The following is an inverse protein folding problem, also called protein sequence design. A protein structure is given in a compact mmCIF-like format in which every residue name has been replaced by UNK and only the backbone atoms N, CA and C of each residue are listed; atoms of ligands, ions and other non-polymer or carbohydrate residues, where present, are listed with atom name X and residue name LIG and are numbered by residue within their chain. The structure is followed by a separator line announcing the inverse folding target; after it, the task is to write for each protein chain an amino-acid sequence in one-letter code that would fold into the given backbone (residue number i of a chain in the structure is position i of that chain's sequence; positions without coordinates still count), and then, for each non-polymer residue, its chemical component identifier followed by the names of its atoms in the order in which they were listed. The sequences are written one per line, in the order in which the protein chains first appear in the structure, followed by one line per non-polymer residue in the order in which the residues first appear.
data_IF_782134951449
#
_entry.id   IF_782134951449
#
_cell.length_a   1.000
_cell.length_b   1.000
_cell.length_c   1.000
_cell.angle_alpha   90.00
_cell.angle_beta   90.00
_cell.angle_gamma   90.00
#
_symmetry.space_group_name_H-M   'P 1'
#
loop_
_entity.id
_entity.type
_entity.pdbx_description
1 polymer ?
#
# COMPACT_ATOMS: atom_id res chain seq x y z
N UNK A 1 -23.44 9.93 2.66
CA UNK A 1 -23.11 10.43 1.12
C UNK A 1 -23.16 8.92 0.86
N UNK A 2 -22.90 9.00 -0.58
CA UNK A 2 -23.37 7.51 -1.31
C UNK A 2 -22.17 7.05 -1.47
N UNK A 3 -21.44 6.23 -0.68
CA UNK A 3 -19.92 6.01 -0.80
C UNK A 3 -19.64 4.86 -2.08
N UNK A 4 -20.58 4.25 -2.53
CA UNK A 4 -20.43 3.68 -3.90
C UNK A 4 -19.79 4.72 -4.99
N UNK A 5 -20.63 5.42 -5.11
CA UNK A 5 -21.17 6.36 -6.03
C UNK A 5 -19.90 7.33 -5.87
N UNK A 6 -19.22 7.60 -5.20
CA UNK A 6 -18.23 8.33 -4.07
C UNK A 6 -16.97 7.57 -4.79
N UNK A 7 -17.16 6.19 -4.83
CA UNK A 7 -15.61 5.32 -5.32
C UNK A 7 -15.37 5.02 -6.92
N UNK A 8 -16.67 4.93 -7.00
CA UNK A 8 -16.49 5.06 -8.87
C UNK A 8 -16.53 6.38 -9.17
N UNK A 9 -16.83 7.45 -8.78
CA UNK A 9 -16.28 9.02 -9.32
C UNK A 9 -14.99 9.25 -9.46
N UNK A 10 -14.14 8.52 -8.11
CA UNK A 10 -13.12 8.98 -7.91
C UNK A 10 -12.13 7.60 -8.90
N UNK A 11 -12.39 6.28 -9.10
CA UNK A 11 -11.45 5.84 -9.89
C UNK A 11 -12.05 6.15 -11.56
N UNK A 12 -13.43 6.95 -12.05
CA UNK A 12 -13.32 7.25 -13.46
C UNK A 12 -12.98 8.96 -13.74
N UNK A 13 -13.22 9.57 -12.72
CA UNK A 13 -12.74 10.72 -12.76
C UNK A 13 -11.60 11.21 -11.63
N UNK A 14 -10.54 10.71 -11.54
CA UNK A 14 -9.66 10.49 -11.00
C UNK A 14 -7.70 9.62 -11.04
N UNK A 15 -8.90 8.64 -11.42
CA UNK A 15 -7.88 7.37 -11.43
C UNK A 15 -7.41 7.31 -12.71
N UNK A 16 -8.50 6.93 -13.74
CA UNK A 16 -8.41 6.92 -15.22
C UNK A 16 -7.90 7.90 -15.89
N UNK A 17 -8.21 9.50 -15.67
CA UNK A 17 -7.64 10.18 -15.90
C UNK A 17 -5.67 10.69 -16.04
N UNK A 18 -5.30 9.33 -14.79
CA UNK A 18 -3.82 9.59 -14.68
C UNK A 18 -3.28 8.27 -14.99
N UNK A 19 -3.80 7.75 -15.88
CA UNK A 19 -3.07 6.97 -17.27
C UNK A 19 -2.68 5.73 -16.01
N UNK A 20 -4.21 5.23 -15.13
CA UNK A 20 -4.44 3.68 -14.62
C UNK A 20 -5.21 3.34 -15.49
N UNK A 21 -5.01 2.28 -16.57
CA UNK A 21 -5.89 1.40 -17.63
C UNK A 21 -6.21 -0.12 -17.35
N UNK A 22 -5.38 -0.55 -15.94
CA UNK A 22 -5.10 -1.88 -16.01
C UNK A 22 -6.53 -2.08 -15.10
N UNK A 23 -7.55 -3.11 -16.05
CA UNK A 23 -8.59 -3.54 -15.41
C UNK A 23 -8.68 -4.32 -13.97
N UNK A 24 -7.73 -5.05 -13.72
CA UNK A 24 -7.68 -5.75 -12.35
C UNK A 24 -7.73 -4.64 -11.19
N UNK A 25 -6.41 -3.63 -11.61
CA UNK A 25 -6.30 -2.09 -10.76
C UNK A 25 -7.96 -1.38 -10.41
N UNK A 26 -8.38 -1.05 -11.77
CA UNK A 26 -9.34 -0.34 -11.78
C UNK A 26 -10.81 -1.02 -10.86
N UNK A 27 -10.58 -2.05 -10.90
CA UNK A 27 -11.78 -3.54 -10.55
C UNK A 27 -11.84 -3.56 -8.84
N UNK A 28 -10.40 -3.73 -8.57
CA UNK A 28 -9.87 -3.63 -7.38
C UNK A 28 -10.22 -2.22 -6.49
N UNK A 29 -10.06 -1.08 -6.67
CA UNK A 29 -10.05 -0.13 -6.55
C UNK A 29 -11.84 0.40 -5.89
N UNK A 30 -12.62 -0.07 -7.16
CA UNK A 30 -14.18 -0.02 -6.65
C UNK A 30 -14.66 -1.25 -5.83
N UNK A 31 -13.97 -2.49 -5.74
CA UNK A 31 -14.49 -3.35 -4.51
C UNK A 31 -13.62 -3.23 -3.33
N UNK A 32 -12.24 -2.70 -3.03
CA UNK A 32 -11.68 -2.41 -1.37
C UNK A 32 -12.09 -1.45 -1.18
N UNK A 33 -12.95 -1.21 0.13
CA UNK A 33 -13.97 -0.61 0.28
C UNK A 33 -12.48 0.64 0.96
N UNK A 34 -12.18 1.27 0.52
CA UNK A 34 -11.12 3.03 0.69
C UNK A 34 -11.42 3.40 2.24
N UNK A 35 -13.10 3.61 2.22
CA UNK A 35 -13.74 4.39 3.34
C UNK A 35 -13.67 3.51 4.76
N UNK A 36 -13.36 2.23 4.61
CA UNK A 36 -13.23 1.68 6.32
C UNK A 36 -12.12 1.31 6.67
N UNK A 37 -10.63 1.74 5.64
CA UNK A 37 -9.23 1.85 6.73
C UNK A 37 -9.08 3.42 6.75
N UNK A 38 -9.74 4.62 5.98
CA UNK A 38 -9.26 5.78 6.93
C UNK A 38 -9.85 6.14 8.10
N UNK A 39 -9.42 6.58 8.77
CA UNK A 39 -9.51 6.93 10.20
C UNK A 39 -11.27 7.67 10.27
N UNK A 40 -11.92 7.68 11.29
CA UNK A 40 -13.68 7.62 10.96
C UNK A 40 -13.79 9.00 11.26
N UNK A 41 -12.74 10.16 11.18
CA UNK A 41 -12.98 11.41 11.24
C UNK A 41 -12.70 12.16 9.66
N UNK A 42 -11.91 11.28 9.25
CA UNK A 42 -12.08 11.49 7.54
C UNK A 42 -12.67 10.48 6.64
N UNK A 43 -13.42 10.23 7.06
CA UNK A 43 -14.23 8.87 6.38
C UNK A 43 -15.09 9.15 5.14
N UNK A 44 -15.47 10.33 5.22
CA UNK A 44 -16.05 10.96 4.18
C UNK A 44 -14.92 11.66 3.47
N UNK A 45 -13.78 11.70 3.27
CA UNK A 45 -12.82 12.81 2.29
C UNK A 45 -12.09 11.28 2.07
N UNK A 46 -12.15 9.98 2.05
CA UNK A 46 -12.14 8.45 1.60
C UNK A 46 -11.17 9.00 -0.19
N UNK A 47 -12.26 9.44 -0.62
CA UNK A 47 -11.78 9.28 -2.09
C UNK A 47 -11.49 11.07 -2.62
N UNK A 48 -11.04 11.79 -1.95
CA UNK A 48 -10.63 12.94 -1.95
C UNK A 48 -9.20 12.91 -2.83
N UNK A 49 -8.95 13.76 -3.55
CA UNK A 49 -6.83 12.83 -4.75
C UNK A 49 -6.05 13.79 -2.74
N UNK A 50 -6.14 13.43 -1.86
CA UNK A 50 -5.89 14.12 -0.81
C UNK A 50 -4.85 12.68 0.19
N UNK A 51 -3.74 13.53 0.66
CA UNK A 51 -2.88 12.30 1.18
C UNK A 51 -3.88 12.64 3.19
N UNK A 52 -4.56 11.43 3.51
CA UNK A 52 -5.13 11.48 4.63
C UNK A 52 -4.33 10.89 6.03
N UNK A 53 -4.28 12.09 7.31
CA UNK A 53 -3.56 12.17 8.01
C UNK A 53 -3.94 10.41 8.65
N UNK A 54 -3.13 9.68 9.45
CA UNK A 54 -3.15 8.67 10.39
C UNK A 54 -2.43 9.00 11.37
N UNK A 55 -2.24 8.15 12.70
CA UNK A 55 -2.08 8.26 13.81
C UNK A 55 -0.39 8.28 13.58
N UNK A 56 0.23 8.62 14.82
CA UNK A 56 2.02 8.69 14.79
C UNK A 56 2.54 10.28 13.68
N UNK A 57 1.45 10.57 13.00
CA UNK A 57 2.39 11.41 12.66
C UNK A 57 2.15 11.69 11.22
N UNK A 58 1.22 9.81 10.34
CA UNK A 58 1.77 9.53 9.55
C UNK A 58 0.93 9.74 8.80
N UNK A 59 0.60 9.52 7.14
CA UNK A 59 -0.15 9.54 6.48
C UNK A 59 -0.57 8.33 5.31
N UNK A 60 -1.90 8.28 5.39
CA UNK A 60 -2.37 7.65 3.78
C UNK A 60 -1.73 7.98 2.79
N UNK A 61 -1.31 7.28 1.62
CA UNK A 61 -1.16 7.59 -0.06
C UNK A 61 -2.53 8.91 -0.26
N UNK A 62 -2.56 9.02 -1.46
CA UNK A 62 -3.04 9.97 -2.10
C UNK A 62 -3.75 8.74 -2.95
N UNK A 63 -4.87 8.35 -3.17
CA UNK A 63 -5.89 7.42 -4.30
C UNK A 63 -5.12 6.99 -5.72
N UNK A 64 -4.77 7.80 -6.31
CA UNK A 64 -3.87 7.91 -7.61
C UNK A 64 -2.48 7.62 -7.88
N UNK A 65 -1.92 7.77 -6.41
CA UNK A 65 -0.34 7.19 -5.67
C UNK A 65 -0.15 6.28 -6.05
N UNK A 66 -1.51 5.21 -4.78
CA UNK A 66 -1.71 3.90 -5.06
C UNK A 66 -2.35 3.33 -6.21
N UNK A 67 -2.94 3.66 -6.91
CA UNK A 67 -3.53 3.06 -8.10
C UNK A 67 -1.92 3.64 -9.22
N UNK A 68 -1.34 4.24 -9.42
CA UNK A 68 -0.14 4.07 -9.94
C UNK A 68 0.64 2.40 -9.81
N UNK A 69 0.79 3.11 -8.29
CA UNK A 69 2.28 2.11 -7.60
C UNK A 69 1.21 0.74 -8.00
N UNK A 70 0.42 0.39 -7.66
CA UNK A 70 -0.37 -0.84 -7.82
C UNK A 70 -0.15 -1.68 -9.54
N UNK A 71 -0.52 -0.66 -10.54
CA UNK A 71 -0.69 -0.61 -11.67
C UNK A 71 0.96 -0.92 -12.08
N UNK A 72 1.80 0.18 -11.65
CA UNK A 72 3.58 -0.55 -11.82
C UNK A 72 3.62 -1.71 -11.21
N UNK A 73 3.86 -1.59 -10.22
CA UNK A 73 3.66 -3.62 -10.25
C UNK A 73 3.48 -4.34 -10.81
N UNK A 74 2.48 -4.45 -11.90
CA UNK A 74 2.16 -6.07 -12.43
C UNK A 74 1.55 -6.90 -11.63
N UNK A 75 1.34 -7.01 -10.41
CA UNK A 75 1.18 -8.12 -9.78
C UNK A 75 0.42 -9.61 -10.06
N UNK A 76 1.24 -10.73 -9.82
CA UNK A 76 0.69 -11.94 -10.43
C UNK A 76 0.28 -12.66 -9.12
N UNK A 77 -1.07 -13.44 -9.54
CA UNK A 77 -1.17 -14.24 -8.34
C UNK A 77 -0.79 -15.55 -7.40
N UNK A 78 0.43 -15.98 -8.31
CA UNK A 78 1.64 -16.40 -7.75
C UNK A 78 2.55 -16.03 -7.17
N UNK A 79 2.83 -14.48 -6.90
CA UNK A 79 4.03 -13.85 -6.63
C UNK A 79 3.91 -13.22 -4.68
N UNK A 80 5.13 -13.47 -4.29
CA UNK A 80 5.35 -13.25 -3.17
C UNK A 80 5.49 -11.51 -2.36
N UNK A 81 5.15 -10.83 -1.83
CA UNK A 81 4.92 -9.58 -1.45
C UNK A 81 5.60 -9.13 -0.28
N UNK A 82 7.08 -8.39 -0.38
CA UNK A 82 7.20 -7.81 0.95
C UNK A 82 6.57 -6.14 0.97
N UNK A 83 5.76 -5.76 1.87
CA UNK A 83 5.62 -4.33 2.16
C UNK A 83 6.10 -3.55 3.30
N UNK A 84 6.68 -2.58 3.22
CA UNK A 84 7.23 -2.00 4.21
C UNK A 84 6.55 -0.47 4.71
N UNK A 85 5.68 -0.07 5.78
CA UNK A 85 4.95 0.74 5.76
C UNK A 85 3.20 0.12 5.82
N UNK A 86 2.95 -0.40 6.45
CA UNK A 86 1.48 -1.19 7.23
C UNK A 86 0.12 0.17 6.56
N UNK A 87 0.73 0.64 7.48
CA UNK A 87 -0.11 2.13 7.56
C UNK A 87 -1.78 1.97 8.09
N UNK A 88 -2.64 2.12 7.08
CA UNK A 88 -3.89 2.09 7.37
C UNK A 88 -4.30 0.65 7.20
N UNK A 89 -3.40 -0.14 6.50
CA UNK A 89 -3.22 -1.79 5.51
C UNK A 89 -4.45 -1.46 4.49
N UNK A 90 -4.76 -0.03 3.47
CA UNK A 90 -5.39 -0.07 2.38
C UNK A 90 -4.92 -0.64 1.72
N UNK A 91 -3.14 -0.36 1.29
CA UNK A 91 -2.61 -0.79 0.27
C UNK A 91 -2.43 -2.51 0.71
N UNK A 92 -1.90 -2.97 1.64
CA UNK A 92 -2.07 -4.54 2.08
C UNK A 92 -3.21 -4.96 1.73
N UNK A 93 -4.17 -4.54 2.04
CA UNK A 93 -5.68 -5.51 1.46
C UNK A 93 -5.82 -5.50 -0.32
N UNK A 94 -5.30 -4.27 -0.69
CA UNK A 94 -5.24 -4.25 -2.31
C UNK A 94 -4.01 -5.27 -2.82
N UNK A 95 -2.80 -5.34 -2.25
CA UNK A 95 -1.62 -6.55 -2.84
C UNK A 95 -2.23 -8.00 -2.16
N UNK A 96 -2.89 -7.93 -1.21
CA UNK A 96 -3.66 -9.26 -0.81
C UNK A 96 -4.75 -9.85 -1.98
N UNK A 97 -5.45 -8.79 -2.77
CA UNK A 97 -5.97 -9.14 -3.52
C UNK A 97 -5.66 -9.40 -4.94
N UNK A 98 -4.36 -9.29 -5.10
CA UNK A 98 -3.67 -9.39 -6.46
C UNK A 98 -2.64 -10.69 -6.29
N UNK A 99 -2.16 -10.96 -5.06
CA UNK A 99 -0.71 -11.74 -5.12
C UNK A 99 -0.98 -13.03 -4.03
N UNK A 100 -0.50 -13.75 -4.13
CA UNK A 100 -0.17 -14.64 -3.25
C UNK A 100 -0.34 -15.02 -1.66
N UNK A 101 1.14 -14.18 -1.12
CA UNK A 101 0.92 -14.14 0.11
C UNK A 101 1.74 -12.32 0.86
N UNK A 102 1.13 -11.91 1.85
CA UNK A 102 1.29 -10.19 1.75
C UNK A 102 2.44 -10.65 3.55
N UNK A 103 3.94 -10.45 3.09
CA UNK A 103 3.84 -10.12 4.69
C UNK A 103 4.72 -8.42 5.33
N UNK A 104 3.86 -8.08 5.57
CA UNK A 104 3.79 -5.87 6.03
C UNK A 104 4.54 -6.22 7.29
N UNK A 105 5.24 -4.84 7.09
CA UNK A 105 5.82 -4.38 8.61
C UNK A 105 5.59 -2.96 8.72
N UNK A 106 5.40 -2.81 9.85
CA UNK A 106 4.99 -1.45 10.05
C UNK A 106 6.29 -1.28 11.67
N UNK A 107 6.81 0.05 11.74
CA UNK A 107 7.73 0.73 12.97
C UNK A 107 6.29 0.93 14.49
N UNK A 108 5.12 1.45 13.61
CA UNK A 108 4.56 1.72 14.69
C UNK A 108 3.33 1.13 15.30
N UNK A 109 2.86 0.81 16.40
CA UNK A 109 2.31 -0.34 17.38
C UNK A 109 0.67 -0.08 17.23
N UNK A 110 0.51 1.35 16.82
CA UNK A 110 -0.42 1.31 16.92
C UNK A 110 -1.29 1.20 15.37
N UNK A 111 -0.86 1.30 14.54
CA UNK A 111 -0.97 1.74 12.91
C UNK A 111 -0.95 0.07 12.45
N UNK A 112 0.05 -0.87 13.19
CA UNK A 112 -0.02 -2.19 13.07
C UNK A 112 -1.52 -2.74 13.49
N UNK A 113 -1.83 -2.37 15.13
CA UNK A 113 -2.83 -2.98 15.81
C UNK A 113 -4.51 -2.82 14.73
N UNK A 114 -4.42 -1.49 14.14
CA UNK A 114 -5.80 -1.00 13.36
C UNK A 114 -5.42 -1.61 12.22
N UNK A 115 -4.74 -1.42 11.06
CA UNK A 115 -4.31 -2.74 9.99
C UNK A 115 -4.86 -4.02 10.65
N UNK A 116 -4.63 -4.71 11.45
CA UNK A 116 -4.90 -5.99 11.66
C UNK A 116 -6.49 -6.13 12.20
N UNK A 117 -6.81 -5.07 12.95
CA UNK A 117 -8.10 -5.58 12.90
C UNK A 117 -9.46 -5.09 11.66
N UNK A 118 -8.82 -4.50 10.71
CA UNK A 118 -9.56 -4.04 9.83
C UNK A 118 -9.79 -5.15 8.91
N UNK A 119 -8.17 -5.67 8.65
CA UNK A 119 -8.16 -6.59 7.52
C UNK A 119 -8.47 -8.24 8.06
N UNK A 120 -8.50 -8.52 9.56
CA UNK A 120 -9.51 -9.57 9.88
C UNK A 120 -10.85 -8.82 9.26
N UNK A 121 -11.27 -8.18 10.14
CA UNK A 121 -12.99 -7.96 9.62
C UNK A 121 -13.30 -8.32 8.37
N UNK A 122 -12.65 -7.57 7.47
CA UNK A 122 -12.58 -8.21 6.23
C UNK A 122 -12.24 -9.59 5.24
N UNK A 123 -12.16 -10.75 6.28
CA UNK A 123 -11.16 -11.64 6.63
C UNK A 123 -10.43 -12.16 5.12
N UNK A 124 -8.88 -10.87 5.07
CA UNK A 124 -8.34 -11.20 4.52
C UNK A 124 -7.21 -12.10 5.37
N UNK A 125 -7.05 -13.43 4.55
CA UNK A 125 -6.28 -13.93 5.08
C UNK A 125 -4.81 -14.74 4.92
N UNK A 126 -4.33 -13.96 3.60
CA UNK A 126 -2.97 -14.79 3.32
C UNK A 126 -1.81 -13.09 3.38
N UNK A 127 -2.03 -12.60 4.37
CA UNK A 127 -1.27 -11.23 4.99
C UNK A 127 -0.73 -12.20 6.47
N UNK A 128 0.87 -11.67 6.78
CA UNK A 128 1.19 -11.40 7.82
C UNK A 128 2.07 -10.02 8.30
N UNK A 129 1.45 -9.42 9.03
CA UNK A 129 1.80 -8.28 10.03
C UNK A 129 2.76 -8.20 10.87
N UNK A 130 3.85 -7.90 11.07
CA UNK A 130 5.26 -7.45 12.12
C UNK A 130 5.20 -6.14 12.33
N UNK A 131 5.69 -5.86 13.86
CA UNK A 131 6.02 -4.74 14.33
C UNK A 131 7.71 -4.76 13.94
N UNK A 132 8.13 -3.90 13.52
CA UNK A 132 9.85 -3.79 13.36
C UNK A 132 9.96 -2.60 12.57
N UNK A 133 11.69 -2.17 12.61
CA UNK A 133 11.82 -1.10 12.10
C UNK A 133 12.64 -1.35 11.24
N UNK A 134 12.60 -1.46 9.84
CA UNK A 134 13.68 -2.26 8.87
C UNK A 134 14.67 -1.17 8.76
N UNK A 135 14.88 -0.16 9.47
CA UNK A 135 16.08 0.68 9.35
C UNK A 135 17.06 0.38 10.39
N UNK A 136 16.13 -0.35 11.51
CA UNK A 136 17.21 -0.80 12.81
C UNK A 136 17.00 -2.16 13.01
N UNK A 137 17.18 -3.15 12.46
CA UNK A 137 17.36 -4.24 11.83
C UNK A 137 16.48 -5.42 12.27
N UNK A 138 15.17 -5.27 11.91
CA UNK A 138 14.05 -5.98 11.60
C UNK A 138 14.70 -6.22 10.08
N UNK A 139 14.23 -7.83 9.28
CA UNK A 139 14.63 -7.94 7.92
C UNK A 139 13.56 -9.09 7.62
N UNK A 140 13.26 -9.68 6.72
CA UNK A 140 12.62 -10.27 6.22
C UNK A 140 13.09 -11.82 6.32
N UNK A 141 12.13 -13.08 6.84
CA UNK A 141 12.55 -14.37 7.20
C UNK A 141 13.51 -15.01 5.28
N UNK A 142 12.82 -13.96 4.68
CA UNK A 142 13.30 -15.20 3.29
C UNK A 142 13.19 -13.53 1.83
N UNK A 143 13.48 -13.72 0.82
CA UNK A 143 13.31 -12.47 -0.16
C UNK A 143 11.58 -13.11 -0.75
N UNK A 144 11.38 -11.68 -1.22
CA UNK A 144 9.66 -11.60 -2.05
C UNK A 144 10.34 -11.13 -3.54
N UNK A 145 9.24 -11.47 -4.11
CA UNK A 145 9.07 -11.58 -5.43
C UNK A 145 8.90 -10.61 -5.90
N UNK A 146 8.10 -9.29 -4.85
CA UNK A 146 7.63 -7.51 -5.03
C UNK A 146 8.69 -7.16 -3.66
N UNK A 147 8.67 -6.18 -3.98
CA UNK A 147 9.02 -5.21 -2.09
C UNK A 147 8.54 -4.12 -2.61
N UNK A 148 7.60 -3.42 -1.60
CA UNK A 148 6.89 -2.61 -2.02
C UNK A 148 7.09 -1.06 -0.33
N UNK A 149 7.89 -0.37 -1.09
CA UNK A 149 8.02 0.54 0.36
C UNK A 149 6.73 1.81 0.27
N UNK A 150 5.88 1.67 1.09
CA UNK A 150 4.61 1.86 0.93
C UNK A 150 5.11 3.47 2.21
N UNK A 151 5.90 3.51 2.69
CA UNK A 151 6.73 4.61 3.54
C UNK A 151 7.59 5.05 2.93
N UNK A 152 8.04 6.37 2.91
CA UNK A 152 9.07 6.59 2.58
C UNK A 152 10.61 6.95 3.05
N UNK A 153 11.45 7.00 2.06
CA UNK A 153 12.87 6.42 2.45
C UNK A 153 13.87 7.87 1.89
N UNK A 154 14.76 8.38 2.63
CA UNK A 154 15.52 9.65 1.74
C UNK A 154 16.46 8.92 0.63
N UNK A 155 16.96 7.62 1.04
CA UNK A 155 17.77 6.83 0.10
C UNK A 155 17.54 5.33 -0.22
N UNK A 156 16.81 4.65 -0.97
CA UNK A 156 17.32 3.55 -0.49
C UNK A 156 18.45 2.83 -0.35
N UNK A 157 18.10 1.81 1.12
CA UNK A 157 18.80 1.06 2.28
C UNK A 157 19.52 -0.38 0.94
N UNK A 158 20.89 -0.52 1.11
CA UNK A 158 21.40 -1.24 0.07
C UNK A 158 20.74 -2.76 -0.18
N UNK A 159 20.50 -3.04 1.41
CA UNK A 159 19.87 -4.16 2.23
C UNK A 159 18.53 -4.38 1.20
N UNK A 160 17.62 -3.75 0.79
CA UNK A 160 16.31 -3.94 0.65
C UNK A 160 16.53 -4.43 -0.82
N UNK A 161 17.59 -4.38 -1.60
CA UNK A 161 18.19 -5.01 -2.51
C UNK A 161 18.15 -6.57 -2.64
N UNK A 162 18.78 -7.26 -0.95
CA UNK A 162 19.01 -8.18 -1.17
C UNK A 162 17.22 -8.99 -0.33
N UNK A 163 16.27 -8.38 -0.31
CA UNK A 163 14.86 -8.75 -0.20
C UNK A 163 14.33 -9.26 -1.84
N UNK A 164 15.08 -8.94 -2.53
CA UNK A 164 13.88 -8.69 -3.69
C UNK A 164 14.48 -10.62 -4.26
N UNK A 165 13.57 -11.02 -4.66
CA UNK A 165 13.71 -12.58 -5.50
C UNK A 165 14.68 -12.56 -6.78
N UNK A 166 15.83 -12.77 -7.29
CA UNK A 166 16.17 -12.91 -8.66
C UNK A 166 15.38 -12.53 -9.53
N UNK A 167 14.93 -11.25 -10.65
CA UNK A 167 13.84 -11.58 -11.42
C UNK A 167 12.97 -10.97 -10.95
N UNK A 168 12.70 -10.28 -9.49
CA UNK A 168 11.77 -9.68 -8.96
C UNK A 168 12.10 -8.49 -9.32
N UNK A 169 11.13 -7.28 -8.21
CA UNK A 169 11.22 -5.89 -8.62
C UNK A 169 10.89 -5.16 -7.42
N UNK A 170 11.27 -3.86 -7.05
CA UNK A 170 10.87 -2.87 -5.67
C UNK A 170 10.21 -1.61 -6.42
N UNK A 171 8.87 -1.31 -5.65
CA UNK A 171 8.50 -0.43 -5.50
C UNK A 171 9.12 0.42 -4.58
N UNK A 172 9.76 1.98 -4.63
CA UNK A 172 9.89 2.55 -3.37
C UNK A 172 9.68 4.38 -3.98
N UNK A 173 9.29 4.69 -2.49
CA UNK A 173 9.19 6.53 -2.86
C UNK A 173 10.44 7.01 -2.14
N UNK A 174 11.19 7.47 -2.54
CA UNK A 174 12.51 8.27 -1.99
C UNK A 174 12.69 9.54 -2.51
N UNK A 175 13.53 10.26 -1.60
CA UNK A 175 13.72 11.77 -1.52
C UNK A 175 13.32 12.20 -0.33
N UNK A 176 13.43 13.59 0.08
CA UNK A 176 13.16 14.38 0.78
C UNK A 176 11.97 15.23 0.72
N UNK A 177 11.28 15.84 1.27
CA UNK A 177 10.06 16.59 1.20
C UNK A 177 10.57 17.98 0.70
N UNK A 178 10.28 18.65 0.11
CA UNK A 178 9.15 18.79 -0.99
C UNK A 178 9.34 17.48 -2.26
N UNK A 179 10.50 17.38 -2.58
CA UNK A 179 10.93 16.78 -3.94
C UNK A 179 11.12 15.07 -3.56
N UNK A 180 10.05 14.71 -3.58
CA UNK A 180 9.84 13.15 -3.58
C UNK A 180 9.44 12.38 -4.90
N UNK A 181 10.42 11.55 -5.25
CA UNK A 181 10.18 10.28 -6.43
C UNK A 181 9.42 9.14 -6.36
N UNK A 182 8.75 8.20 -6.89
CA UNK A 182 8.20 6.85 -6.80
C UNK A 182 9.23 6.32 -8.12
N UNK A 183 9.76 5.25 -7.55
CA UNK A 183 10.42 4.21 -8.59
C UNK A 183 9.78 2.97 -8.75
N UNK A 184 10.33 2.33 -9.47
CA UNK A 184 9.98 0.74 -10.28
C UNK A 184 11.06 0.65 -10.49
N UNK A 185 12.39 -0.44 -9.54
CA UNK A 185 13.71 -1.14 -9.97
C UNK A 185 12.92 -1.89 -10.20
#
# INVERSE_FOLDING_TARGET
MNFEQARFNMVEQQIRPWEVLDGRVLSLLETVQREDFVPVQYRKLAFADMAVPLEAGQVMMRPKIEARMLQALDLQEDETVLEIGTGSGFVTACLAALAKRIVSVDVFEELHREAAAKLADKNIANVELFIGDVMRGWQPEQAHDVVVVTGSVPAVPEQFLGWVNPGGRMFVIRGESPAMEARLM
#
